data_IF_172155796718
#
_entry.id   IF_172155796718
#
_cell.length_a   1.000
_cell.length_b   1.000
_cell.length_c   1.000
_cell.angle_alpha   90.00
_cell.angle_beta   90.00
_cell.angle_gamma   90.00
#
_symmetry.space_group_name_H-M   'P 1'
#
loop_
_entity.id
_entity.type
_entity.pdbx_description
1 polymer ?
#
# COMPACT_ATOMS: atom_id res chain seq x y z
N UNK A 1 23.90 18.73 -6.83
CA UNK A 1 22.83 19.67 -5.98
C UNK A 1 21.90 18.29 -5.27
N UNK A 2 21.83 18.28 -4.00
CA UNK A 2 21.19 18.03 -2.73
C UNK A 2 20.00 17.38 -2.84
N UNK A 3 19.30 16.23 -2.77
CA UNK A 3 17.84 15.95 -2.86
C UNK A 3 17.17 15.33 -1.51
N UNK A 4 16.47 15.56 -0.62
CA UNK A 4 16.01 14.66 -0.30
C UNK A 4 14.08 14.50 -0.27
N UNK A 5 13.76 13.43 -0.03
CA UNK A 5 12.23 12.99 -0.35
C UNK A 5 11.72 11.89 0.76
N UNK A 6 10.76 12.19 1.42
CA UNK A 6 10.12 11.30 2.29
C UNK A 6 8.95 10.47 1.56
N UNK A 7 8.94 9.30 2.17
CA UNK A 7 7.47 8.95 1.26
C UNK A 7 6.98 7.75 2.12
N UNK A 8 5.95 7.62 2.02
CA UNK A 8 5.35 6.55 2.70
C UNK A 8 5.02 4.93 1.53
N UNK A 9 5.66 3.78 2.22
CA UNK A 9 5.03 2.80 1.40
C UNK A 9 4.19 1.71 1.86
N UNK A 10 2.94 1.27 1.37
CA UNK A 10 1.94 0.73 1.76
C UNK A 10 2.72 -0.79 1.00
N UNK A 11 2.51 -2.12 1.47
CA UNK A 11 2.37 -2.98 1.07
C UNK A 11 1.77 -4.37 2.30
N UNK A 12 0.49 -5.10 0.93
CA UNK A 12 -0.09 -6.38 1.68
C UNK A 12 0.80 -7.65 1.15
N UNK A 13 1.13 -8.62 2.30
CA UNK A 13 2.21 -9.12 2.16
C UNK A 13 1.24 -10.47 1.55
N UNK A 14 1.74 -11.60 1.13
CA UNK A 14 1.27 -12.61 0.55
C UNK A 14 0.76 -13.69 1.39
N UNK A 15 1.10 -13.42 2.54
CA UNK A 15 0.46 -14.01 4.27
C UNK A 15 -0.81 -13.78 4.21
N UNK A 16 -1.43 -12.77 3.75
CA UNK A 16 -2.54 -12.06 4.02
C UNK A 16 -2.57 -12.03 5.53
N UNK A 17 -1.90 -11.27 6.12
CA UNK A 17 -2.40 -11.56 7.50
C UNK A 17 -2.53 -9.47 7.54
N UNK A 18 -2.05 -9.01 6.94
CA UNK A 18 -2.14 -7.44 7.36
C UNK A 18 -1.07 -6.56 6.45
N UNK A 19 -1.28 -5.38 6.46
CA UNK A 19 -0.45 -4.40 5.60
C UNK A 19 0.48 -3.58 6.58
N UNK A 20 1.41 -3.60 5.93
CA UNK A 20 2.72 -3.25 6.23
C UNK A 20 3.03 -1.84 5.85
N UNK A 21 3.00 -1.06 6.57
CA UNK A 21 3.38 0.99 6.54
C UNK A 21 4.52 1.18 6.89
N UNK A 22 5.24 1.58 5.79
CA UNK A 22 6.97 2.30 6.32
C UNK A 22 6.50 3.54 5.76
N UNK A 23 7.92 3.95 6.61
CA UNK A 23 8.17 5.43 6.36
C UNK A 23 9.56 5.25 5.82
N UNK A 24 9.98 6.44 5.06
CA UNK A 24 11.47 6.20 4.52
C UNK A 24 12.01 7.56 3.89
N UNK A 25 13.22 8.16 4.49
CA UNK A 25 13.43 9.21 3.48
C UNK A 25 14.36 8.98 2.65
N UNK A 26 14.96 9.36 1.14
CA UNK A 26 15.33 9.22 0.33
C UNK A 26 16.14 10.32 0.07
N UNK A 27 17.80 10.20 0.10
CA UNK A 27 18.29 11.13 0.27
C UNK A 27 19.36 11.18 -1.61
N UNK A 28 19.35 12.21 -1.91
CA UNK A 28 20.62 12.17 -3.05
C UNK A 28 21.83 13.26 -2.48
N UNK A 29 22.91 12.45 -2.82
CA UNK A 29 24.04 13.41 -2.48
C UNK A 29 25.03 13.43 -3.31
N UNK A 30 25.56 14.35 -4.08
CA UNK A 30 26.49 14.13 -4.93
C UNK A 30 26.92 12.66 -6.26
N UNK A 31 25.53 12.82 -6.24
CA UNK A 31 24.89 12.17 -7.01
C UNK A 31 24.59 10.31 -6.66
N UNK A 32 24.76 10.58 -5.53
CA UNK A 32 24.34 9.14 -4.85
C UNK A 32 23.04 8.97 -4.07
N UNK A 33 22.50 7.61 -4.19
CA UNK A 33 21.26 7.62 -3.29
C UNK A 33 21.17 6.69 -1.97
N UNK A 34 20.85 7.42 -0.73
CA UNK A 34 20.72 6.70 0.36
C UNK A 34 19.08 6.82 0.56
N UNK A 35 19.14 5.75 1.52
CA UNK A 35 17.86 5.90 2.11
C UNK A 35 17.88 5.51 3.65
N UNK A 36 16.85 5.80 5.13
CA UNK A 36 16.78 5.47 5.94
C UNK A 36 15.09 5.06 5.90
N UNK A 37 14.83 4.31 6.91
CA UNK A 37 13.59 3.79 7.66
C UNK A 37 13.43 4.75 9.05
N UNK A 38 12.34 5.52 8.32
CA UNK A 38 12.17 6.11 9.88
C UNK A 38 11.13 5.82 10.73
N UNK A 39 10.25 4.96 10.41
CA UNK A 39 9.29 4.23 11.32
C UNK A 39 8.43 3.30 10.41
N UNK A 40 8.01 2.20 10.86
CA UNK A 40 7.36 1.48 10.56
C UNK A 40 6.21 0.33 11.25
N UNK A 41 5.17 0.07 10.77
CA UNK A 41 3.76 -0.28 11.38
C UNK A 41 3.27 -1.29 10.74
N UNK A 42 2.76 -2.85 10.97
CA UNK A 42 2.14 -3.33 10.45
C UNK A 42 0.26 -3.37 11.30
N UNK A 43 -0.51 -3.36 10.41
CA UNK A 43 -1.74 -3.46 10.78
C UNK A 43 -2.64 -4.21 10.42
N UNK A 44 -3.33 -5.41 10.79
CA UNK A 44 -4.18 -6.53 10.22
C UNK A 44 -5.34 -6.16 10.07
N UNK A 45 -5.86 -6.95 9.33
CA UNK A 45 -6.76 -6.75 8.24
C UNK A 45 -7.79 -7.28 9.10
N UNK A 46 -9.20 -6.74 8.65
CA UNK A 46 -10.66 -7.14 9.33
C UNK A 46 -10.86 -8.83 8.74
N UNK A 47 -11.25 -9.73 9.40
CA UNK A 47 -11.61 -11.05 9.03
C UNK A 47 -12.48 -11.06 7.74
N UNK A 48 -13.11 -10.22 7.40
CA UNK A 48 -13.99 -10.39 6.13
C UNK A 48 -13.11 -10.06 5.21
N UNK A 49 -12.09 -9.07 5.56
CA UNK A 49 -11.28 -8.37 4.46
C UNK A 49 -10.29 -9.78 4.39
N UNK A 50 -9.66 -10.08 4.99
CA UNK A 50 -9.01 -11.58 4.86
C UNK A 50 -9.41 -12.54 4.10
N UNK A 51 -10.47 -12.37 4.48
CA UNK A 51 -11.19 -13.56 3.66
C UNK A 51 -11.27 -13.66 2.12
N UNK A 52 -11.80 -11.87 1.69
CA UNK A 52 -11.75 -11.68 0.14
C UNK A 52 -10.64 -11.63 -0.30
N UNK A 53 -9.74 -11.34 0.28
CA UNK A 53 -8.58 -11.11 -0.19
C UNK A 53 -7.47 -12.46 -0.41
N UNK A 54 -7.87 -13.64 0.53
CA UNK A 54 -7.61 -14.93 0.06
C UNK A 54 -8.22 -15.87 -1.06
N UNK A 55 -9.82 -16.04 -0.97
CA UNK A 55 -10.27 -16.94 -2.08
C UNK A 55 -11.62 -15.87 -2.44
N UNK A 56 -12.43 -14.87 -1.63
CA UNK A 56 -13.62 -14.61 -1.95
C UNK A 56 -13.48 -14.15 -3.42
N UNK A 57 -12.24 -13.57 -3.71
CA UNK A 57 -12.22 -12.61 -4.86
C UNK A 57 -13.18 -13.24 -6.37
N UNK A 58 -12.58 -14.67 -6.32
CA UNK A 58 -12.68 -15.30 -7.37
C UNK A 58 -14.33 -15.68 -7.86
N UNK A 59 -15.30 -15.57 -6.75
CA UNK A 59 -16.61 -15.61 -7.26
C UNK A 59 -17.05 -14.47 -6.74
N UNK A 60 -16.84 -13.33 -6.87
CA UNK A 60 -17.52 -11.98 -6.49
C UNK A 60 -18.05 -11.34 -8.29
N UNK A 61 -19.12 -10.92 -7.98
CA UNK A 61 -19.35 -10.25 -8.99
C UNK A 61 -18.55 -9.15 -9.44
N UNK A 62 -19.15 -8.66 -10.73
CA UNK A 62 -18.25 -7.17 -11.71
C UNK A 62 -18.51 -5.96 -10.13
N UNK A 63 -19.99 -6.17 -9.78
CA UNK A 63 -20.19 -4.89 -8.60
C UNK A 63 -19.89 -5.33 -7.45
N UNK A 64 -19.47 -6.53 -6.73
CA UNK A 64 -19.22 -7.20 -5.61
C UNK A 64 -17.43 -6.86 -5.57
N UNK A 65 -16.43 -6.91 -6.31
CA UNK A 65 -15.21 -6.62 -6.95
C UNK A 65 -14.81 -5.22 -6.71
N UNK A 66 -15.90 -4.24 -7.38
CA UNK A 66 -15.75 -2.42 -7.34
C UNK A 66 -16.04 -1.87 -5.59
N UNK A 67 -17.11 -2.91 -5.54
CA UNK A 67 -17.13 -1.91 -4.21
C UNK A 67 -16.32 -2.63 -2.97
N UNK A 68 -15.61 -3.39 -2.88
CA UNK A 68 -14.65 -4.40 -2.26
C UNK A 68 -13.37 -3.35 -2.38
N UNK A 69 -13.59 -3.31 -3.54
CA UNK A 69 -12.32 -2.49 -4.12
C UNK A 69 -12.24 -0.84 -3.55
N UNK A 70 -13.27 -0.55 -3.43
CA UNK A 70 -13.48 1.09 -2.91
C UNK A 70 -13.05 1.25 -1.21
N UNK A 71 -14.01 -0.09 -0.56
CA UNK A 71 -13.53 -0.38 0.51
C UNK A 71 -11.99 -0.86 0.89
N UNK A 72 -11.36 -1.21 0.33
CA UNK A 72 -9.95 -1.50 1.07
C UNK A 72 -8.99 -0.05 0.16
N UNK A 73 -9.39 0.63 -0.73
CA UNK A 73 -8.97 1.91 -0.60
C UNK A 73 -9.14 2.55 0.48
N UNK A 74 -9.82 2.53 1.05
CA UNK A 74 -10.72 3.59 2.17
C UNK A 74 -9.66 2.92 3.37
N UNK A 75 -9.70 1.72 3.47
CA UNK A 75 -9.21 1.05 4.90
C UNK A 75 -7.69 1.65 4.73
N UNK A 76 -7.08 1.36 3.19
CA UNK A 76 -5.44 1.78 3.49
C UNK A 76 -5.70 3.31 3.87
N UNK A 77 -6.22 4.15 3.15
CA UNK A 77 -6.32 5.62 3.75
C UNK A 77 -6.60 5.77 5.29
N UNK A 78 -7.61 5.21 5.88
CA UNK A 78 -7.29 5.53 7.19
C UNK A 78 -6.10 4.68 8.22
N UNK A 79 -5.70 3.79 7.53
CA UNK A 79 -4.24 3.48 8.20
C UNK A 79 -3.16 4.20 8.07
N UNK A 80 -2.93 4.62 6.86
CA UNK A 80 -1.88 5.97 6.16
C UNK A 80 -2.11 6.63 7.42
N UNK A 81 -3.81 7.45 7.45
CA UNK A 81 -3.88 8.61 8.10
C UNK A 81 -3.68 8.12 9.94
N UNK A 82 -3.91 7.36 10.36
CA UNK A 82 -3.18 6.67 11.73
C UNK A 82 -2.29 6.34 12.20
N UNK A 83 -1.31 6.22 10.77
CA UNK A 83 0.04 5.86 10.77
C UNK A 83 1.04 7.54 11.16
N UNK A 84 0.22 8.28 10.32
CA UNK A 84 0.67 9.50 9.96
C UNK A 84 0.66 10.38 11.83
N UNK A 85 -0.57 10.35 11.77
CA UNK A 85 -0.90 10.91 13.17
C UNK A 85 0.14 10.11 14.35
N UNK A 86 0.45 8.82 14.56
CA UNK A 86 1.20 8.36 16.10
C UNK A 86 2.28 8.84 15.44
N UNK A 87 3.15 8.58 14.14
CA UNK A 87 4.62 9.08 14.24
C UNK A 87 4.86 10.13 13.96
N UNK A 88 4.02 11.35 13.57
CA UNK A 88 4.13 12.78 13.62
C UNK A 88 4.74 12.80 12.12
N UNK A 89 4.67 11.52 11.17
CA UNK A 89 4.80 12.30 9.74
C UNK A 89 4.46 12.80 8.66
N UNK A 90 5.05 13.38 8.14
CA UNK A 90 4.24 14.80 6.89
C UNK A 90 5.09 13.96 5.17
N UNK A 91 4.69 12.83 4.91
CA UNK A 91 5.65 12.20 3.39
C UNK A 91 5.39 13.39 2.28
N UNK A 92 6.16 12.93 1.28
CA UNK A 92 5.74 13.96 0.08
C UNK A 92 5.21 13.15 -1.19
N UNK A 93 5.05 11.17 -1.01
CA UNK A 93 4.76 11.39 -1.67
C UNK A 93 4.13 9.55 -0.37
N UNK A 94 2.79 8.81 -1.15
CA UNK A 94 2.49 7.88 -0.62
C UNK A 94 2.29 6.70 -2.05
N UNK A 95 3.19 5.56 -1.87
CA UNK A 95 2.72 4.77 -2.83
C UNK A 95 2.12 3.01 -2.52
N UNK A 96 1.61 2.75 -2.82
CA UNK A 96 1.11 1.17 -2.40
C UNK A 96 1.29 0.27 -3.60
N UNK A 97 1.55 -0.35 -2.95
CA UNK A 97 1.98 -1.94 -4.02
C UNK A 97 0.68 -2.79 -4.51
N UNK A 98 -0.48 -2.14 -3.67
CA UNK A 98 -1.52 -2.95 -3.57
C UNK A 98 -1.61 -4.46 -3.50
N UNK A 99 -2.61 -5.55 -3.67
CA UNK A 99 -2.40 -6.44 -3.52
C UNK A 99 -2.80 -7.26 -5.00
N UNK A 100 -2.49 -8.18 -5.21
CA UNK A 100 -2.84 -8.97 -6.30
C UNK A 100 -3.59 -10.09 -6.22
N UNK A 101 -4.84 -9.93 -6.89
CA UNK A 101 -5.83 -10.59 -7.04
C UNK A 101 -5.79 -12.24 -7.86
N UNK A 102 -5.23 -11.56 -8.78
CA UNK A 102 -5.44 -12.51 -10.05
C UNK A 102 -3.74 -12.62 -10.74
N UNK A 103 -2.72 -13.43 -10.56
CA UNK A 103 -2.21 -13.55 -11.47
C UNK A 103 -1.42 -15.21 -12.23
N UNK A 104 -1.66 -14.76 -13.28
CA UNK A 104 -1.69 -15.54 -14.56
C UNK A 104 -0.52 -15.63 -15.33
N UNK A 105 0.98 -15.98 -14.81
CA UNK A 105 1.72 -16.28 -15.78
C UNK A 105 2.17 -16.26 -17.42
N UNK A 106 1.13 -17.42 -17.31
CA UNK A 106 1.21 -17.80 -18.47
C UNK A 106 0.35 -17.34 -19.95
N UNK A 107 -0.52 -15.94 -19.05
CA UNK A 107 -1.24 -15.33 -19.95
C UNK A 107 -0.56 -14.20 -19.97
N UNK A 108 0.91 -13.46 -19.08
CA UNK A 108 1.19 -12.69 -18.79
C UNK A 108 0.48 -11.50 -18.36
N UNK A 109 -0.60 -11.34 -17.52
CA UNK A 109 -1.59 -11.04 -16.98
C UNK A 109 -1.57 -10.88 -15.42
N UNK A 110 -1.69 -9.66 -14.88
CA UNK A 110 -1.22 -9.36 -13.28
C UNK A 110 -2.46 -8.40 -13.05
N UNK A 111 -3.33 -8.58 -12.37
CA UNK A 111 -4.27 -7.48 -11.76
C UNK A 111 -4.18 -7.34 -10.31
N UNK A 112 -4.30 -6.12 -9.78
CA UNK A 112 -3.84 -5.68 -8.43
C UNK A 112 -5.60 -5.03 -8.54
N UNK A 113 -5.94 -4.82 -6.73
CA UNK A 113 -6.85 -4.58 -6.45
C UNK A 113 -6.81 -3.10 -6.65
N UNK A 114 -5.35 -2.48 -6.07
CA UNK A 114 -5.28 -1.38 -6.16
C UNK A 114 -3.84 -0.91 -6.87
N UNK A 115 -4.07 0.06 -7.22
CA UNK A 115 -2.60 0.45 -8.03
C UNK A 115 -2.16 1.66 -6.93
N UNK A 116 -0.20 1.92 -7.09
CA UNK A 116 0.45 2.90 -6.46
C UNK A 116 -0.46 3.98 -6.94
N UNK A 117 -0.31 4.85 -5.67
CA UNK A 117 -1.33 6.08 -5.46
C UNK A 117 0.12 7.14 -4.88
N UNK A 118 0.48 8.26 -5.55
CA UNK A 118 0.92 8.86 -5.40
C UNK A 118 -0.19 10.45 -4.78
N UNK A 119 0.62 11.02 -3.70
CA UNK A 119 0.01 12.20 -2.60
C UNK A 119 0.88 12.87 -2.79
N UNK A 120 0.66 14.01 -3.24
CA UNK A 120 1.44 15.31 -3.93
C UNK A 120 0.91 16.79 -3.26
N UNK A 121 1.34 17.44 -1.95
CA UNK A 121 0.64 18.24 -1.35
C UNK A 121 -0.71 18.34 -1.43
N UNK A 122 -1.56 17.14 -0.55
CA UNK A 122 -2.66 17.51 -0.31
C UNK A 122 -3.26 16.74 1.16
#
# INVERSE_FOLDING_TARGET
KDFQIQAIGLMSGTSLDGLDVCCCTFRQQAGKWSFHIDCAKGYSYPDAMKQILGTGAQTMSALEFITFHSSYGKFLGERVNEFMQEFGVHPDIIASHGHTIFHEPQKLSLIHISEPTRRRGI
#
